data_IF_185103704722
#
_entry.id   IF_185103704722
#
_cell.length_a   1.000
_cell.length_b   1.000
_cell.length_c   1.000
_cell.angle_alpha   90.00
_cell.angle_beta   90.00
_cell.angle_gamma   90.00
#
_symmetry.space_group_name_H-M   'P 1'
#
loop_
_entity.id
_entity.type
_entity.pdbx_description
1 polymer ?
2 non-polymer ?
3 non-polymer ?
4 non-polymer ?
5 non-polymer ?
6 water ?
#
# COMPACT_ATOMS: atom_id res chain seq x y z
N UNK A 1 15.83 13.64 0.93
CA UNK A 1 14.78 12.59 1.11
C UNK A 1 13.64 13.27 1.88
N UNK A 2 12.40 12.94 1.52
CA UNK A 2 11.30 13.47 2.27
C UNK A 2 11.26 12.83 3.65
N UNK A 3 10.92 13.63 4.67
CA UNK A 3 10.96 13.16 6.08
C UNK A 3 10.03 13.87 7.07
N UNK A 4 9.32 13.06 7.79
CA UNK A 4 8.15 13.50 8.46
C UNK A 4 8.37 13.82 9.89
N UNK A 5 7.62 14.80 10.40
CA UNK A 5 7.58 15.09 11.82
C UNK A 5 6.17 14.94 12.38
N UNK A 6 6.00 14.05 13.34
CA UNK A 6 4.82 14.06 14.20
C UNK A 6 5.19 14.33 15.66
N UNK A 7 4.86 15.53 16.14
CA UNK A 7 4.92 15.82 17.57
C UNK A 7 3.55 15.69 18.20
N UNK A 8 2.54 16.27 17.55
CA UNK A 8 1.28 16.59 18.21
C UNK A 8 0.73 15.36 18.93
N UNK A 9 0.11 15.59 20.08
CA UNK A 9 -0.49 14.52 20.86
C UNK A 9 -2.00 14.51 20.86
N UNK A 10 -2.62 15.50 20.22
CA UNK A 10 -4.06 15.61 20.05
C UNK A 10 -4.38 15.39 18.60
N UNK A 11 -5.49 14.66 18.36
CA UNK A 11 -5.88 14.30 17.01
C UNK A 11 -5.94 15.46 16.06
N UNK A 12 -6.74 16.51 16.40
CA UNK A 12 -6.92 17.66 15.52
C UNK A 12 -5.56 18.34 15.26
N UNK A 13 -4.76 18.54 16.29
CA UNK A 13 -3.48 19.17 16.11
C UNK A 13 -2.61 18.32 15.17
N UNK A 14 -2.69 16.98 15.28
CA UNK A 14 -1.87 16.14 14.43
C UNK A 14 -2.29 16.25 12.97
N UNK A 15 -3.59 16.30 12.69
CA UNK A 15 -4.00 16.55 11.32
C UNK A 15 -3.42 17.83 10.82
N UNK A 16 -3.48 18.93 11.59
CA UNK A 16 -2.96 20.20 11.13
C UNK A 16 -1.47 20.13 10.84
N UNK A 17 -0.75 19.33 11.61
CA UNK A 17 0.66 19.07 11.40
C UNK A 17 0.98 18.25 10.19
N UNK A 18 0.17 17.21 9.95
CA UNK A 18 0.47 16.20 9.00
C UNK A 18 -0.09 16.51 7.59
N UNK A 19 -1.28 17.10 7.48
CA UNK A 19 -1.82 17.35 6.12
C UNK A 19 -0.86 18.16 5.26
N UNK A 20 -0.19 19.22 5.74
CA UNK A 20 0.71 19.97 4.87
C UNK A 20 1.88 19.12 4.48
N UNK A 21 2.35 18.20 5.29
CA UNK A 21 3.41 17.31 4.95
C UNK A 21 3.01 16.34 3.86
N UNK A 22 1.82 15.77 3.97
CA UNK A 22 1.29 14.93 2.89
C UNK A 22 1.21 15.74 1.58
N UNK A 23 0.66 16.96 1.68
CA UNK A 23 0.54 17.76 0.46
C UNK A 23 1.93 17.92 -0.19
N UNK A 24 2.95 18.19 0.58
CA UNK A 24 4.31 18.36 0.07
C UNK A 24 4.83 17.10 -0.58
N UNK A 25 4.61 15.95 0.10
CA UNK A 25 5.12 14.69 -0.39
C UNK A 25 4.43 14.34 -1.74
N UNK A 26 3.17 14.48 -1.88
CA UNK A 26 2.47 14.14 -3.09
C UNK A 26 2.62 15.14 -4.19
N UNK A 27 3.05 16.36 -3.86
CA UNK A 27 3.33 17.38 -4.83
C UNK A 27 4.48 16.99 -5.76
N UNK A 28 5.36 16.12 -5.27
CA UNK A 28 6.64 15.87 -5.93
C UNK A 28 6.62 14.54 -6.69
N UNK A 29 5.43 14.02 -6.95
CA UNK A 29 5.29 12.79 -7.78
C UNK A 29 3.99 12.89 -8.53
N UNK A 30 4.00 12.40 -9.75
CA UNK A 30 2.77 12.39 -10.55
C UNK A 30 2.05 11.04 -10.56
N UNK A 31 2.78 9.94 -10.32
CA UNK A 31 2.15 8.62 -10.36
C UNK A 31 1.10 8.50 -9.23
N UNK A 32 -0.12 8.19 -9.65
CA UNK A 32 -1.27 8.16 -8.71
C UNK A 32 -1.09 7.08 -7.66
N UNK A 33 -0.76 5.86 -8.09
CA UNK A 33 -0.62 4.78 -7.13
C UNK A 33 0.52 5.05 -6.12
N UNK A 34 1.65 5.61 -6.59
CA UNK A 34 2.73 5.95 -5.68
C UNK A 34 2.26 6.94 -4.63
N UNK A 35 1.49 7.95 -5.04
CA UNK A 35 0.97 8.96 -4.16
C UNK A 35 -0.02 8.39 -3.14
N UNK A 36 -0.89 7.50 -3.59
CA UNK A 36 -1.80 6.83 -2.66
C UNK A 36 -1.04 6.01 -1.66
N UNK A 37 -0.03 5.29 -2.13
CA UNK A 37 0.79 4.43 -1.27
C UNK A 37 1.49 5.24 -0.21
N UNK A 38 2.11 6.36 -0.59
CA UNK A 38 2.80 7.17 0.42
C UNK A 38 1.75 7.87 1.35
N UNK A 39 0.60 8.24 0.85
CA UNK A 39 -0.41 8.83 1.74
C UNK A 39 -0.87 7.85 2.80
N UNK A 40 -1.12 6.58 2.40
CA UNK A 40 -1.47 5.57 3.35
C UNK A 40 -0.39 5.41 4.37
N UNK A 41 0.87 5.41 3.93
CA UNK A 41 1.98 5.28 4.86
C UNK A 41 2.06 6.38 5.87
N UNK A 42 1.86 7.62 5.44
CA UNK A 42 1.90 8.76 6.37
C UNK A 42 0.77 8.66 7.41
N UNK A 43 -0.43 8.35 6.91
CA UNK A 43 -1.56 8.23 7.85
C UNK A 43 -1.37 7.09 8.84
N UNK A 44 -0.86 5.94 8.34
CA UNK A 44 -0.62 4.81 9.24
C UNK A 44 0.39 5.14 10.30
N UNK A 45 1.50 5.78 9.93
CA UNK A 45 2.57 6.13 10.86
C UNK A 45 2.03 7.18 11.89
N UNK A 46 1.34 8.19 11.42
CA UNK A 46 0.91 9.30 12.24
C UNK A 46 -0.18 8.84 13.22
N UNK A 47 -1.20 8.15 12.71
CA UNK A 47 -2.40 7.88 13.55
C UNK A 47 -2.46 6.43 14.05
N UNK A 48 -1.75 5.49 13.42
CA UNK A 48 -1.71 4.16 13.94
C UNK A 48 -3.00 3.40 13.81
N UNK A 49 -3.93 3.80 12.94
CA UNK A 49 -5.15 3.10 12.74
C UNK A 49 -4.88 1.70 12.34
N UNK A 50 -5.80 0.81 12.65
CA UNK A 50 -5.75 -0.61 12.28
C UNK A 50 -5.60 -0.82 10.76
N UNK A 51 -6.32 -0.06 9.96
CA UNK A 51 -6.27 -0.17 8.55
C UNK A 51 -6.48 1.18 7.97
N UNK A 52 -5.74 1.54 6.93
CA UNK A 52 -5.99 2.79 6.23
C UNK A 52 -5.52 2.66 4.77
N UNK A 53 -6.34 3.09 3.83
CA UNK A 53 -5.99 2.93 2.45
C UNK A 53 -7.07 3.30 1.52
N UNK A 54 -7.00 2.82 0.29
CA UNK A 54 -7.85 3.27 -0.81
C UNK A 54 -8.46 2.13 -1.55
N UNK A 55 -9.63 2.39 -2.09
CA UNK A 55 -10.23 1.61 -3.18
C UNK A 55 -10.51 2.55 -4.32
N UNK A 56 -10.42 2.08 -5.53
CA UNK A 56 -10.60 2.89 -6.76
C UNK A 56 -11.73 2.32 -7.60
N UNK A 57 -12.53 3.17 -8.19
CA UNK A 57 -13.64 2.73 -9.00
C UNK A 57 -13.15 2.07 -10.31
N UNK A 58 -13.70 0.90 -10.60
CA UNK A 58 -13.55 0.17 -11.84
C UNK A 58 -14.82 0.32 -12.60
N UNK A 59 -14.83 1.17 -13.61
CA UNK A 59 -16.04 1.36 -14.42
C UNK A 59 -16.41 0.12 -15.25
N UNK A 60 -15.52 -0.82 -15.49
CA UNK A 60 -15.96 -1.96 -16.28
C UNK A 60 -16.98 -2.80 -15.43
N UNK A 61 -16.76 -2.93 -14.12
CA UNK A 61 -17.46 -3.86 -13.24
C UNK A 61 -18.37 -3.18 -12.22
N UNK A 62 -18.38 -1.83 -12.17
CA UNK A 62 -19.11 -1.08 -11.14
C UNK A 62 -18.78 -1.58 -9.74
N UNK A 63 -17.46 -1.74 -9.54
CA UNK A 63 -16.95 -2.12 -8.23
C UNK A 63 -15.82 -1.19 -7.83
N UNK A 64 -15.63 -1.05 -6.53
CA UNK A 64 -14.42 -0.50 -5.94
C UNK A 64 -13.38 -1.62 -5.89
N UNK A 65 -12.16 -1.35 -6.32
CA UNK A 65 -11.06 -2.28 -6.38
C UNK A 65 -9.93 -1.81 -5.43
N UNK A 66 -9.42 -2.69 -4.61
CA UNK A 66 -8.42 -2.40 -3.64
C UNK A 66 -7.19 -1.79 -4.27
N UNK A 67 -6.68 -0.73 -3.67
CA UNK A 67 -5.52 0.04 -4.11
C UNK A 67 -4.52 0.04 -2.96
N UNK A 68 -3.54 0.96 -2.89
CA UNK A 68 -2.62 0.92 -1.74
C UNK A 68 -3.31 1.06 -0.39
N UNK A 69 -2.74 0.41 0.62
CA UNK A 69 -3.25 0.46 1.98
C UNK A 69 -2.19 -0.05 2.94
N UNK A 70 -2.36 0.22 4.21
CA UNK A 70 -1.62 -0.36 5.29
C UNK A 70 -2.58 -1.00 6.27
N UNK A 71 -2.12 -2.10 6.87
CA UNK A 71 -2.93 -2.92 7.73
C UNK A 71 -3.10 -4.32 7.16
N UNK A 72 -3.91 -5.19 7.76
CA UNK A 72 -4.07 -6.57 7.31
C UNK A 72 -4.76 -6.69 5.94
N UNK A 73 -4.81 -7.92 5.46
CA UNK A 73 -5.17 -8.08 3.97
C UNK A 73 -6.65 -7.78 4.06
N UNK A 74 -7.17 -7.44 2.90
CA UNK A 74 -8.50 -6.93 2.72
C UNK A 74 -9.18 -7.51 1.53
N UNK A 75 -10.49 -7.37 1.48
CA UNK A 75 -11.33 -7.67 0.30
C UNK A 75 -10.85 -6.94 -0.88
N UNK A 76 -10.77 -7.54 -2.06
CA UNK A 76 -10.31 -6.83 -3.24
C UNK A 76 -11.36 -6.04 -3.98
N UNK A 77 -12.61 -6.38 -3.78
CA UNK A 77 -13.73 -5.85 -4.52
C UNK A 77 -14.91 -5.54 -3.68
N UNK A 78 -15.46 -4.35 -3.81
CA UNK A 78 -16.69 -3.94 -3.09
C UNK A 78 -17.68 -3.41 -4.16
N UNK A 79 -18.82 -4.07 -4.31
CA UNK A 79 -19.81 -3.59 -5.25
C UNK A 79 -20.32 -2.18 -4.93
N UNK A 80 -20.72 -1.45 -5.99
CA UNK A 80 -21.45 -0.20 -5.78
C UNK A 80 -22.58 -0.42 -4.78
N UNK A 81 -22.71 0.51 -3.84
CA UNK A 81 -23.79 0.51 -2.86
C UNK A 81 -23.70 -0.45 -1.74
N UNK A 82 -22.70 -1.33 -1.70
CA UNK A 82 -22.57 -2.32 -0.64
C UNK A 82 -21.45 -1.87 0.31
N UNK A 83 -21.61 -2.16 1.59
CA UNK A 83 -20.64 -1.80 2.58
C UNK A 83 -20.63 -0.31 2.86
N UNK A 84 -19.86 0.08 3.90
CA UNK A 84 -19.65 1.52 4.12
C UNK A 84 -19.03 2.15 2.84
N UNK A 85 -18.07 1.45 2.24
CA UNK A 85 -17.39 2.00 1.08
C UNK A 85 -18.35 2.22 -0.12
N UNK A 86 -19.16 1.20 -0.41
CA UNK A 86 -20.09 1.33 -1.50
C UNK A 86 -21.19 2.31 -1.22
N UNK A 87 -21.60 2.43 0.06
CA UNK A 87 -22.52 3.47 0.49
C UNK A 87 -22.00 4.87 0.34
N UNK A 88 -20.74 5.09 0.68
CA UNK A 88 -20.15 6.44 0.51
C UNK A 88 -20.16 6.80 -0.95
N UNK A 89 -19.81 5.86 -1.82
CA UNK A 89 -19.85 6.06 -3.28
C UNK A 89 -21.28 6.40 -3.71
N UNK A 90 -22.26 5.61 -3.30
CA UNK A 90 -23.63 5.82 -3.75
C UNK A 90 -24.17 7.16 -3.20
N UNK A 91 -23.79 7.56 -1.96
CA UNK A 91 -24.34 8.82 -1.28
C UNK A 91 -23.57 10.02 -1.95
N UNK A 92 -22.36 9.82 -2.46
CA UNK A 92 -21.52 10.91 -2.84
C UNK A 92 -20.97 11.71 -1.67
N UNK A 93 -20.76 11.07 -0.52
CA UNK A 93 -20.27 11.78 0.63
C UNK A 93 -19.70 10.91 1.68
N UNK A 94 -19.04 11.50 2.65
CA UNK A 94 -18.39 10.82 3.78
C UNK A 94 -19.35 10.07 4.65
N UNK A 95 -18.98 8.87 5.08
CA UNK A 95 -19.74 8.09 6.04
C UNK A 95 -18.82 7.81 7.23
N UNK A 96 -19.28 8.20 8.41
CA UNK A 96 -18.58 7.92 9.71
C UNK A 96 -19.37 6.89 10.47
N UNK A 97 -18.68 5.84 10.94
CA UNK A 97 -19.33 4.72 11.61
C UNK A 97 -18.68 4.57 12.98
N UNK A 98 -19.46 4.82 14.03
CA UNK A 98 -19.03 4.70 15.37
C UNK A 98 -18.90 3.29 15.85
N UNK A 99 -19.74 2.43 15.30
CA UNK A 99 -19.77 1.02 15.70
C UNK A 99 -20.28 0.15 14.54
N UNK A 100 -19.36 -0.58 13.93
CA UNK A 100 -19.64 -1.32 12.71
C UNK A 100 -20.78 -2.33 12.90
N UNK A 101 -21.02 -2.73 14.15
CA UNK A 101 -22.20 -3.60 14.50
C UNK A 101 -23.56 -2.90 14.43
N UNK A 102 -23.71 -1.58 14.60
CA UNK A 102 -24.95 -0.93 14.36
C UNK A 102 -25.15 -0.35 12.99
N UNK A 103 -24.20 -0.65 12.09
CA UNK A 103 -24.25 -0.03 10.80
C UNK A 103 -24.84 -0.94 9.78
N UNK A 104 -25.84 -0.43 9.01
CA UNK A 104 -26.41 -1.38 8.04
C UNK A 104 -25.42 -1.82 6.96
N UNK A 105 -25.30 -3.12 6.73
CA UNK A 105 -24.53 -3.71 5.61
C UNK A 105 -23.01 -3.40 5.60
N UNK A 106 -22.39 -3.21 6.77
CA UNK A 106 -20.94 -3.15 6.91
C UNK A 106 -20.34 -4.45 6.34
N UNK A 107 -19.24 -4.26 5.60
CA UNK A 107 -18.51 -5.40 5.09
C UNK A 107 -17.29 -5.59 6.03
N UNK A 108 -17.24 -6.74 6.69
CA UNK A 108 -16.21 -7.05 7.64
C UNK A 108 -15.01 -7.80 6.99
N UNK A 109 -14.11 -7.13 6.27
CA UNK A 109 -12.94 -7.81 5.64
C UNK A 109 -12.04 -8.31 6.74
N UNK A 110 -12.00 -7.61 7.87
CA UNK A 110 -11.42 -8.15 9.08
C UNK A 110 -12.44 -8.25 10.13
N UNK A 111 -12.40 -9.32 10.89
CA UNK A 111 -13.32 -9.49 12.04
C UNK A 111 -12.99 -8.49 13.18
N UNK A 112 -11.82 -7.86 13.14
CA UNK A 112 -11.30 -7.08 14.30
C UNK A 112 -11.71 -5.59 14.28
N UNK A 113 -12.13 -5.05 13.13
CA UNK A 113 -12.47 -3.64 13.10
C UNK A 113 -13.83 -3.38 13.77
N UNK A 114 -13.87 -2.29 14.52
CA UNK A 114 -15.01 -1.81 15.27
C UNK A 114 -15.57 -0.45 14.86
N UNK A 115 -14.78 0.39 14.23
CA UNK A 115 -15.28 1.67 13.77
C UNK A 115 -14.57 2.03 12.48
N UNK A 116 -15.12 2.92 11.67
CA UNK A 116 -14.65 3.19 10.32
C UNK A 116 -15.04 4.57 9.87
N UNK A 117 -14.31 5.09 8.91
CA UNK A 117 -14.70 6.30 8.15
C UNK A 117 -14.33 6.08 6.68
N UNK A 118 -15.22 6.48 5.79
CA UNK A 118 -14.99 6.46 4.38
C UNK A 118 -15.19 7.84 3.79
N UNK A 119 -14.23 8.34 3.04
CA UNK A 119 -14.30 9.65 2.39
C UNK A 119 -14.16 9.44 0.86
N UNK A 120 -15.16 9.76 0.08
CA UNK A 120 -15.04 9.62 -1.36
C UNK A 120 -14.19 10.68 -2.02
N UNK A 121 -13.60 10.30 -3.16
CA UNK A 121 -12.84 11.18 -4.04
C UNK A 121 -13.55 11.32 -5.37
N UNK A 122 -13.46 12.51 -5.94
CA UNK A 122 -14.18 12.83 -7.20
C UNK A 122 -13.31 13.46 -8.28
N UNK A 123 -13.65 13.21 -9.53
CA UNK A 123 -13.12 13.93 -10.69
C UNK A 123 -14.24 14.08 -11.68
N UNK A 124 -14.30 15.28 -12.28
CA UNK A 124 -15.27 15.58 -13.34
C UNK A 124 -16.66 15.24 -12.82
N UNK A 125 -16.84 15.29 -11.50
CA UNK A 125 -18.15 15.18 -10.89
C UNK A 125 -18.40 13.82 -10.28
N UNK A 126 -17.68 12.83 -10.78
CA UNK A 126 -17.98 11.43 -10.49
C UNK A 126 -17.01 10.88 -9.45
N UNK A 127 -17.44 9.86 -8.72
CA UNK A 127 -16.57 9.18 -7.77
C UNK A 127 -15.48 8.40 -8.51
N UNK A 128 -14.23 8.63 -8.10
CA UNK A 128 -13.11 7.87 -8.63
C UNK A 128 -12.60 6.85 -7.61
N UNK A 129 -13.03 6.90 -6.37
CA UNK A 129 -12.53 6.00 -5.32
C UNK A 129 -12.89 6.51 -3.95
N UNK A 130 -12.36 5.85 -2.94
CA UNK A 130 -12.59 6.22 -1.56
C UNK A 130 -11.30 6.03 -0.76
N UNK A 131 -11.17 6.86 0.27
CA UNK A 131 -10.27 6.66 1.40
C UNK A 131 -11.02 5.95 2.51
N UNK A 132 -10.53 4.83 2.95
CA UNK A 132 -11.16 4.09 4.02
C UNK A 132 -10.17 3.93 5.17
N UNK A 133 -10.64 4.15 6.39
CA UNK A 133 -9.85 3.96 7.59
C UNK A 133 -10.68 3.19 8.63
N UNK A 134 -10.01 2.26 9.31
CA UNK A 134 -10.68 1.37 10.23
C UNK A 134 -9.88 1.29 11.54
N UNK A 135 -10.59 1.08 12.63
CA UNK A 135 -9.99 1.00 13.97
C UNK A 135 -10.57 -0.21 14.71
N UNK A 136 -9.72 -0.82 15.51
CA UNK A 136 -10.19 -1.81 16.50
C UNK A 136 -10.91 -1.20 17.68
N UNK A 137 -10.89 0.13 17.86
CA UNK A 137 -11.56 0.82 18.98
C UNK A 137 -12.94 1.28 18.49
N UNK A 138 -13.94 1.34 19.37
CA UNK A 138 -15.21 1.99 19.04
C UNK A 138 -14.99 3.49 18.89
N UNK A 139 -15.76 4.14 18.00
CA UNK A 139 -15.82 5.60 17.88
C UNK A 139 -14.44 6.19 17.78
N UNK A 140 -13.55 5.60 16.98
CA UNK A 140 -12.26 6.21 16.78
C UNK A 140 -12.35 7.42 15.84
N UNK A 141 -13.37 7.47 15.01
CA UNK A 141 -13.49 8.48 13.99
C UNK A 141 -14.70 9.38 14.27
N UNK A 142 -14.47 10.68 14.18
CA UNK A 142 -15.49 11.63 14.48
C UNK A 142 -15.42 12.82 13.51
N UNK A 143 -16.04 13.94 13.89
CA UNK A 143 -16.12 15.08 13.01
C UNK A 143 -14.74 15.66 12.63
N UNK A 144 -13.78 15.51 13.52
CA UNK A 144 -12.42 15.97 13.21
C UNK A 144 -11.86 15.18 12.05
N UNK A 145 -12.03 13.85 12.12
CA UNK A 145 -11.55 13.01 10.99
C UNK A 145 -12.31 13.34 9.69
N UNK A 146 -13.64 13.52 9.81
CA UNK A 146 -14.41 13.84 8.60
C UNK A 146 -13.88 15.12 8.00
N UNK A 147 -13.67 16.17 8.78
CA UNK A 147 -13.21 17.44 8.26
C UNK A 147 -11.84 17.30 7.56
N UNK A 148 -10.87 16.78 8.29
CA UNK A 148 -9.52 16.74 7.78
C UNK A 148 -9.25 15.69 6.76
N UNK A 149 -9.89 14.53 6.83
CA UNK A 149 -9.76 13.57 5.71
C UNK A 149 -10.52 14.07 4.52
N UNK A 150 -11.58 14.87 4.69
CA UNK A 150 -12.19 15.53 3.54
C UNK A 150 -11.27 16.52 2.87
N UNK A 151 -10.49 17.26 3.65
CA UNK A 151 -9.50 18.15 3.04
C UNK A 151 -8.39 17.36 2.37
N UNK A 152 -7.96 16.25 2.92
CA UNK A 152 -6.99 15.39 2.31
C UNK A 152 -7.54 14.87 0.95
N UNK A 153 -8.80 14.48 0.92
CA UNK A 153 -9.42 14.03 -0.32
C UNK A 153 -9.27 15.04 -1.43
N UNK A 154 -9.47 16.33 -1.08
CA UNK A 154 -9.30 17.36 -2.13
C UNK A 154 -7.83 17.55 -2.57
N UNK A 155 -6.89 17.43 -1.66
CA UNK A 155 -5.49 17.41 -2.03
C UNK A 155 -5.19 16.29 -3.00
N UNK A 156 -5.74 15.09 -2.74
CA UNK A 156 -5.51 13.93 -3.56
C UNK A 156 -6.19 14.07 -4.93
N UNK A 157 -7.39 14.61 -4.96
CA UNK A 157 -8.06 14.84 -6.21
C UNK A 157 -7.20 15.64 -7.17
N UNK A 158 -6.56 16.68 -6.66
CA UNK A 158 -5.68 17.50 -7.50
C UNK A 158 -4.52 16.68 -8.04
N UNK A 159 -3.98 15.77 -7.25
CA UNK A 159 -2.92 14.88 -7.75
C UNK A 159 -3.42 13.90 -8.78
N UNK A 160 -4.67 13.45 -8.67
CA UNK A 160 -5.26 12.55 -9.69
C UNK A 160 -5.28 13.30 -11.01
N UNK A 161 -5.81 14.53 -11.01
CA UNK A 161 -5.82 15.29 -12.21
C UNK A 161 -4.41 15.55 -12.78
N UNK A 162 -3.46 15.82 -11.90
CA UNK A 162 -2.07 16.03 -12.36
C UNK A 162 -1.51 14.80 -12.96
N UNK A 163 -1.96 13.59 -12.52
CA UNK A 163 -1.45 12.32 -13.06
C UNK A 163 -1.89 12.21 -14.53
N UNK A 164 -3.02 12.75 -14.87
CA UNK A 164 -3.55 12.68 -16.23
C UNK A 164 -2.88 13.62 -17.17
N UNK A 165 -2.30 14.71 -16.65
CA UNK A 165 -1.65 15.72 -17.44
C UNK A 165 -0.15 15.56 -17.45
N UNK A 166 0.40 14.59 -16.72
CA UNK A 166 1.83 14.42 -16.63
C UNK A 166 2.40 13.77 -17.87
N UNK A 167 3.57 14.23 -18.26
CA UNK A 167 4.33 13.68 -19.37
C UNK A 167 5.82 13.73 -19.04
N UNK B 1 -14.68 -14.68 2.81
CA UNK B 1 -13.57 -13.70 2.94
C UNK B 1 -12.33 -14.49 3.30
N UNK B 2 -11.22 -14.06 2.77
CA UNK B 2 -9.97 -14.70 3.09
C UNK B 2 -9.45 -14.26 4.45
N UNK B 3 -8.77 -15.20 5.11
CA UNK B 3 -8.16 -14.99 6.44
C UNK B 3 -6.93 -15.87 6.50
N UNK B 4 -5.94 -15.41 7.24
CA UNK B 4 -4.61 -15.98 7.17
C UNK B 4 -4.27 -16.49 8.57
N UNK B 5 -3.88 -17.76 8.63
CA UNK B 5 -3.15 -18.26 9.80
C UNK B 5 -1.65 -18.49 9.59
N UNK B 6 -0.86 -18.00 10.53
CA UNK B 6 0.56 -18.32 10.59
C UNK B 6 1.14 -18.65 11.96
N UNK B 7 1.46 -19.92 12.18
CA UNK B 7 1.65 -20.44 13.53
C UNK B 7 3.12 -20.73 13.81
N UNK B 8 3.93 -20.64 12.76
CA UNK B 8 5.17 -21.41 12.70
C UNK B 8 6.20 -20.44 13.25
N UNK B 9 7.13 -20.95 14.07
CA UNK B 9 8.04 -20.10 14.80
C UNK B 9 9.35 -19.92 14.04
N UNK B 10 9.67 -20.95 13.21
CA UNK B 10 10.95 -20.93 12.47
C UNK B 10 10.69 -20.19 11.11
N UNK B 11 11.67 -19.39 10.69
CA UNK B 11 11.54 -18.61 9.50
C UNK B 11 11.10 -19.42 8.28
N UNK B 12 11.88 -20.45 8.00
CA UNK B 12 11.57 -21.28 6.86
C UNK B 12 10.21 -21.90 6.94
N UNK B 13 9.89 -22.43 8.12
CA UNK B 13 8.52 -23.00 8.27
C UNK B 13 7.38 -21.95 8.06
N UNK B 14 7.63 -20.71 8.46
CA UNK B 14 6.64 -19.65 8.30
C UNK B 14 6.46 -19.37 6.80
N UNK B 15 7.54 -19.30 6.02
CA UNK B 15 7.39 -19.17 4.59
C UNK B 15 6.56 -20.29 4.02
N UNK B 16 6.83 -21.50 4.45
CA UNK B 16 6.06 -22.61 3.86
C UNK B 16 4.58 -22.56 4.21
N UNK B 17 4.29 -21.92 5.34
CA UNK B 17 2.90 -21.67 5.74
C UNK B 17 2.27 -20.50 4.97
N UNK B 18 3.05 -19.43 4.79
CA UNK B 18 2.57 -18.16 4.19
C UNK B 18 2.47 -18.20 2.68
N UNK B 19 3.42 -18.79 1.97
CA UNK B 19 3.38 -18.72 0.54
C UNK B 19 2.12 -19.30 -0.09
N UNK B 20 1.64 -20.50 0.39
CA UNK B 20 0.44 -20.99 -0.20
C UNK B 20 -0.79 -20.10 0.07
N UNK B 21 -0.80 -19.45 1.23
CA UNK B 21 -1.91 -18.51 1.54
C UNK B 21 -1.90 -17.32 0.56
N UNK B 22 -0.71 -16.75 0.36
CA UNK B 22 -0.57 -15.67 -0.64
C UNK B 22 -1.05 -16.18 -1.99
N UNK B 23 -0.59 -17.36 -2.42
CA UNK B 23 -0.97 -17.88 -3.70
C UNK B 23 -2.50 -17.89 -3.80
N UNK B 24 -3.17 -18.37 -2.75
CA UNK B 24 -4.61 -18.46 -2.79
C UNK B 24 -5.31 -17.06 -2.84
N UNK B 25 -4.75 -16.12 -2.09
CA UNK B 25 -5.32 -14.81 -2.00
C UNK B 25 -5.24 -14.06 -3.34
N UNK B 26 -4.14 -14.22 -4.05
CA UNK B 26 -3.93 -13.56 -5.30
C UNK B 26 -4.51 -14.28 -6.49
N UNK B 27 -4.93 -15.53 -6.31
CA UNK B 27 -5.47 -16.34 -7.40
C UNK B 27 -6.89 -15.78 -7.77
N UNK B 28 -7.49 -15.11 -6.76
CA UNK B 28 -8.90 -14.71 -6.71
C UNK B 28 -9.14 -13.25 -7.31
N UNK B 29 -8.11 -12.64 -7.91
CA UNK B 29 -8.14 -11.26 -8.36
C UNK B 29 -7.21 -11.09 -9.55
N UNK B 30 -7.63 -10.35 -10.55
CA UNK B 30 -6.80 -10.01 -11.69
C UNK B 30 -6.07 -8.70 -11.56
N UNK B 31 -6.55 -7.76 -10.76
CA UNK B 31 -5.95 -6.46 -10.70
C UNK B 31 -4.54 -6.57 -10.03
N UNK B 32 -3.54 -6.07 -10.76
CA UNK B 32 -2.13 -6.20 -10.33
C UNK B 32 -1.85 -5.40 -9.06
N UNK B 33 -2.27 -4.14 -9.02
CA UNK B 33 -2.08 -3.33 -7.81
C UNK B 33 -2.75 -3.95 -6.58
N UNK B 34 -3.99 -4.43 -6.72
CA UNK B 34 -4.66 -5.06 -5.60
C UNK B 34 -3.86 -6.25 -5.07
N UNK B 35 -3.37 -7.09 -5.97
CA UNK B 35 -2.64 -8.25 -5.59
C UNK B 35 -1.32 -7.91 -4.94
N UNK B 36 -0.60 -6.89 -5.45
CA UNK B 36 0.60 -6.44 -4.81
C UNK B 36 0.33 -5.89 -3.38
N UNK B 37 -0.77 -5.14 -3.26
CA UNK B 37 -1.16 -4.55 -1.99
C UNK B 37 -1.44 -5.65 -0.96
N UNK B 38 -2.23 -6.66 -1.32
CA UNK B 38 -2.55 -7.77 -0.37
C UNK B 38 -1.33 -8.64 -0.10
N UNK B 39 -0.44 -8.78 -1.07
CA UNK B 39 0.81 -9.51 -0.84
C UNK B 39 1.63 -8.86 0.22
N UNK B 40 1.71 -7.57 0.09
CA UNK B 40 2.60 -6.89 1.03
C UNK B 40 1.99 -6.84 2.42
N UNK B 41 0.66 -6.80 2.49
CA UNK B 41 -0.04 -6.95 3.75
C UNK B 41 0.20 -8.27 4.40
N UNK B 42 0.18 -9.37 3.66
CA UNK B 42 0.43 -10.68 4.24
C UNK B 42 1.88 -10.77 4.75
N UNK B 43 2.87 -10.32 3.95
CA UNK B 43 4.23 -10.36 4.39
C UNK B 43 4.47 -9.52 5.63
N UNK B 44 3.87 -8.29 5.68
CA UNK B 44 4.10 -7.41 6.82
C UNK B 44 3.52 -8.08 8.09
N UNK B 45 2.31 -8.64 7.97
CA UNK B 45 1.68 -9.26 9.17
C UNK B 45 2.47 -10.47 9.60
N UNK B 46 2.91 -11.32 8.71
CA UNK B 46 3.57 -12.57 9.05
C UNK B 46 4.97 -12.34 9.60
N UNK B 47 5.78 -11.48 8.94
CA UNK B 47 7.20 -11.36 9.28
C UNK B 47 7.51 -10.11 10.10
N UNK B 48 6.66 -9.09 10.06
CA UNK B 48 6.90 -7.89 10.84
C UNK B 48 8.05 -7.06 10.40
N UNK B 49 8.51 -7.20 9.19
CA UNK B 49 9.63 -6.40 8.67
C UNK B 49 9.24 -4.93 8.71
N UNK B 50 10.25 -4.07 8.87
CA UNK B 50 10.07 -2.65 8.90
C UNK B 50 9.40 -2.09 7.66
N UNK B 51 9.76 -2.60 6.52
CA UNK B 51 9.22 -2.15 5.24
C UNK B 51 9.13 -3.34 4.32
N UNK B 52 8.05 -3.45 3.60
CA UNK B 52 7.98 -4.48 2.53
C UNK B 52 7.00 -4.04 1.46
N UNK B 53 7.38 -4.18 0.21
CA UNK B 53 6.58 -3.72 -0.88
C UNK B 53 7.25 -3.77 -2.19
N UNK B 54 6.72 -3.00 -3.14
CA UNK B 54 7.06 -3.15 -4.55
C UNK B 54 7.43 -1.83 -5.16
N UNK B 55 8.32 -1.91 -6.16
CA UNK B 55 8.56 -0.89 -7.16
C UNK B 55 8.35 -1.49 -8.52
N UNK B 56 7.79 -0.76 -9.45
CA UNK B 56 7.51 -1.26 -10.81
C UNK B 56 8.29 -0.46 -11.79
N UNK B 57 8.79 -1.11 -12.81
CA UNK B 57 9.54 -0.45 -13.92
C UNK B 57 8.64 0.44 -14.77
N UNK B 58 9.10 1.65 -14.94
CA UNK B 58 8.61 2.64 -15.92
C UNK B 58 9.55 2.67 -17.09
N UNK B 59 9.14 2.06 -18.21
CA UNK B 59 10.02 2.00 -19.40
C UNK B 59 10.26 3.35 -20.04
N UNK B 60 9.40 4.32 -19.77
CA UNK B 60 9.57 5.67 -20.32
C UNK B 60 10.73 6.44 -19.67
N UNK B 61 10.99 6.17 -18.39
CA UNK B 61 11.96 6.93 -17.64
C UNK B 61 13.18 6.16 -17.14
N UNK B 62 13.15 4.85 -17.33
CA UNK B 62 14.25 3.95 -16.85
C UNK B 62 14.39 4.13 -15.33
N UNK B 63 13.20 4.08 -14.68
CA UNK B 63 13.10 4.22 -13.27
C UNK B 63 12.14 3.17 -12.71
N UNK B 64 12.45 2.69 -11.53
CA UNK B 64 11.53 2.02 -10.64
C UNK B 64 10.59 3.06 -9.95
N UNK B 65 9.31 2.79 -9.97
CA UNK B 65 8.31 3.69 -9.41
C UNK B 65 7.58 2.98 -8.29
N UNK B 66 7.40 3.61 -7.15
CA UNK B 66 6.77 3.06 -5.98
C UNK B 66 5.33 2.62 -6.29
N UNK B 67 5.09 1.38 -5.75
CA UNK B 67 3.82 0.69 -5.87
C UNK B 67 3.37 0.35 -4.43
N UNK B 68 2.41 -0.61 -4.24
CA UNK B 68 1.99 -0.87 -2.87
C UNK B 68 3.13 -1.32 -1.94
N UNK B 69 3.00 -0.98 -0.67
CA UNK B 69 3.95 -1.33 0.36
C UNK B 69 3.37 -1.12 1.71
N UNK B 70 4.02 -1.69 2.71
CA UNK B 70 3.68 -1.49 4.15
C UNK B 70 4.97 -0.96 4.76
N UNK B 71 4.84 -0.07 5.76
CA UNK B 71 5.93 0.57 6.39
C UNK B 71 5.92 2.08 6.15
N UNK B 72 6.95 2.80 6.62
CA UNK B 72 6.94 4.26 6.49
C UNK B 72 7.14 4.73 5.07
N UNK B 73 6.87 6.01 4.86
CA UNK B 73 7.05 6.71 3.62
C UNK B 73 8.34 6.37 2.94
N UNK B 74 8.27 6.27 1.59
CA UNK B 74 9.40 5.88 0.80
C UNK B 74 9.66 6.81 -0.37
N UNK B 75 10.85 6.73 -0.92
CA UNK B 75 11.18 7.38 -2.18
C UNK B 75 10.28 6.86 -3.27
N UNK B 76 9.83 7.72 -4.19
CA UNK B 76 8.94 7.32 -5.26
C UNK B 76 9.61 6.80 -6.49
N UNK B 77 10.86 7.16 -6.72
CA UNK B 77 11.56 6.85 -7.97
C UNK B 77 13.01 6.45 -7.71
N UNK B 78 13.40 5.30 -8.26
CA UNK B 78 14.78 4.79 -8.13
C UNK B 78 15.35 4.55 -9.54
N UNK B 79 16.39 5.27 -9.95
CA UNK B 79 16.92 5.08 -11.31
C UNK B 79 17.51 3.69 -11.51
N UNK B 80 17.45 3.22 -12.77
CA UNK B 80 18.15 2.02 -13.15
C UNK B 80 19.57 2.04 -12.59
N UNK B 81 19.99 0.94 -12.01
CA UNK B 81 21.34 0.76 -11.53
C UNK B 81 21.71 1.39 -10.21
N UNK B 82 20.81 2.20 -9.64
CA UNK B 82 21.05 2.92 -8.36
C UNK B 82 20.36 2.24 -7.20
N UNK B 83 21.04 2.18 -6.06
CA UNK B 83 20.45 1.56 -4.89
C UNK B 83 20.47 0.05 -4.97
N UNK B 84 20.11 -0.60 -3.87
CA UNK B 84 19.93 -2.06 -3.92
C UNK B 84 18.87 -2.42 -4.96
N UNK B 85 17.79 -1.61 -5.04
CA UNK B 85 16.73 -1.93 -6.00
C UNK B 85 17.19 -1.83 -7.43
N UNK B 86 17.84 -0.72 -7.76
CA UNK B 86 18.32 -0.55 -9.09
C UNK B 86 19.46 -1.51 -9.43
N UNK B 87 20.27 -1.93 -8.44
CA UNK B 87 21.31 -2.95 -8.61
C UNK B 87 20.64 -4.32 -8.99
N UNK B 88 19.55 -4.68 -8.30
CA UNK B 88 18.87 -5.92 -8.56
C UNK B 88 18.32 -5.98 -9.96
N UNK B 89 17.70 -4.90 -10.38
CA UNK B 89 17.21 -4.68 -11.70
C UNK B 89 18.36 -4.85 -12.73
N UNK B 90 19.45 -4.12 -12.55
CA UNK B 90 20.59 -4.19 -13.45
C UNK B 90 21.17 -5.57 -13.55
N UNK B 91 21.31 -6.26 -12.40
CA UNK B 91 21.90 -7.64 -12.33
C UNK B 91 20.96 -8.70 -12.89
N UNK B 92 19.65 -8.44 -12.85
CA UNK B 92 18.68 -9.43 -13.22
C UNK B 92 18.56 -10.48 -12.16
N UNK B 93 18.82 -10.21 -10.89
CA UNK B 93 18.76 -11.22 -9.86
C UNK B 93 18.68 -10.59 -8.47
N UNK B 94 18.41 -11.44 -7.49
CA UNK B 94 18.20 -11.08 -6.12
C UNK B 94 19.48 -10.52 -5.49
N UNK B 95 19.34 -9.50 -4.67
CA UNK B 95 20.42 -8.93 -3.89
C UNK B 95 20.04 -9.01 -2.42
N UNK B 96 20.87 -9.62 -1.60
CA UNK B 96 20.70 -9.71 -0.15
C UNK B 96 21.79 -8.85 0.48
N UNK B 97 21.37 -7.98 1.40
CA UNK B 97 22.29 -7.03 2.05
C UNK B 97 22.23 -7.20 3.60
N UNK B 98 23.32 -7.66 4.22
CA UNK B 98 23.32 -7.88 5.63
C UNK B 98 23.48 -6.59 6.42
N UNK B 99 24.11 -5.56 5.83
CA UNK B 99 24.38 -4.28 6.51
C UNK B 99 24.34 -3.21 5.45
N UNK B 100 23.26 -2.44 5.44
CA UNK B 100 23.13 -1.45 4.37
C UNK B 100 24.21 -0.35 4.44
N UNK B 101 24.73 -0.08 5.65
CA UNK B 101 25.77 0.96 5.81
C UNK B 101 27.10 0.52 5.21
N UNK B 102 27.24 -0.78 5.00
CA UNK B 102 28.40 -1.36 4.44
C UNK B 102 28.24 -1.77 3.00
N UNK B 103 27.12 -1.46 2.39
CA UNK B 103 26.81 -1.90 1.04
C UNK B 103 27.01 -0.79 0.07
N UNK B 104 27.53 -1.08 -1.13
CA UNK B 104 27.75 0.07 -2.05
C UNK B 104 26.48 0.78 -2.60
N UNK B 105 26.41 2.10 -2.50
CA UNK B 105 25.31 2.91 -3.09
C UNK B 105 23.85 2.58 -2.65
N UNK B 106 23.73 2.03 -1.48
CA UNK B 106 22.41 1.86 -0.89
C UNK B 106 21.66 3.22 -0.87
N UNK B 107 20.38 3.22 -1.19
CA UNK B 107 19.56 4.45 -1.07
C UNK B 107 18.79 4.34 0.25
N UNK B 108 19.16 5.22 1.17
CA UNK B 108 18.39 5.50 2.35
C UNK B 108 17.18 6.28 1.87
N UNK B 109 16.02 5.63 1.96
CA UNK B 109 14.71 6.37 2.01
C UNK B 109 14.32 6.55 3.45
N UNK B 110 14.73 5.60 4.30
CA UNK B 110 14.59 5.71 5.75
C UNK B 110 15.96 5.62 6.34
N UNK B 111 16.21 6.45 7.35
CA UNK B 111 17.44 6.39 8.13
C UNK B 111 17.46 5.13 8.98
N UNK B 112 16.30 4.46 9.18
CA UNK B 112 16.16 3.38 10.18
C UNK B 112 16.53 1.98 9.65
N UNK B 113 16.53 1.79 8.34
CA UNK B 113 16.80 0.48 7.77
C UNK B 113 18.28 0.09 7.94
N UNK B 114 18.53 -1.17 8.30
CA UNK B 114 19.89 -1.75 8.45
C UNK B 114 20.21 -2.95 7.57
N UNK B 115 19.22 -3.67 7.11
CA UNK B 115 19.40 -4.78 6.19
C UNK B 115 18.23 -4.84 5.22
N UNK B 116 18.44 -5.52 4.11
CA UNK B 116 17.54 -5.46 2.97
C UNK B 116 17.66 -6.64 2.10
N UNK B 117 16.59 -6.94 1.38
CA UNK B 117 16.62 -7.92 0.29
C UNK B 117 15.72 -7.37 -0.86
N UNK B 118 16.17 -7.54 -2.06
CA UNK B 118 15.49 -7.18 -3.26
C UNK B 118 15.41 -8.35 -4.22
N UNK B 119 14.20 -8.70 -4.63
CA UNK B 119 13.93 -9.82 -5.53
C UNK B 119 13.24 -9.31 -6.80
N UNK B 120 13.92 -9.37 -7.95
CA UNK B 120 13.30 -8.92 -9.19
C UNK B 120 12.19 -9.79 -9.73
N UNK B 121 11.22 -9.20 -10.42
CA UNK B 121 10.13 -9.88 -11.12
C UNK B 121 10.29 -9.67 -12.60
N UNK B 122 9.94 -10.70 -13.37
CA UNK B 122 10.15 -10.71 -14.81
C UNK B 122 8.87 -11.08 -15.58
N UNK B 123 8.76 -10.55 -16.79
CA UNK B 123 7.80 -10.97 -17.79
C UNK B 123 8.57 -11.01 -19.10
N UNK B 124 8.53 -12.18 -19.76
CA UNK B 124 9.13 -12.30 -21.10
C UNK B 124 10.61 -11.94 -20.98
N UNK B 125 11.21 -12.42 -19.90
CA UNK B 125 12.60 -12.17 -19.62
C UNK B 125 13.06 -10.73 -19.45
N UNK B 126 12.12 -9.79 -19.27
CA UNK B 126 12.41 -8.38 -18.92
C UNK B 126 11.93 -8.08 -17.52
N UNK B 127 12.70 -7.32 -16.80
CA UNK B 127 12.33 -6.98 -15.44
C UNK B 127 11.14 -6.04 -15.47
N UNK B 128 10.10 -6.37 -14.71
CA UNK B 128 8.92 -5.55 -14.57
C UNK B 128 8.85 -4.79 -13.24
N UNK B 129 9.68 -5.12 -12.30
CA UNK B 129 9.63 -4.54 -10.98
C UNK B 129 10.45 -5.33 -10.01
N UNK B 130 10.42 -4.97 -8.74
CA UNK B 130 11.13 -5.64 -7.66
C UNK B 130 10.20 -5.70 -6.41
N UNK B 131 10.41 -6.74 -5.65
CA UNK B 131 10.00 -6.84 -4.24
C UNK B 131 11.15 -6.40 -3.38
N UNK B 132 10.90 -5.42 -2.52
CA UNK B 132 11.89 -4.93 -1.63
C UNK B 132 11.42 -5.15 -0.20
N UNK B 133 12.26 -5.64 0.66
CA UNK B 133 12.02 -5.76 2.12
C UNK B 133 13.20 -5.23 2.88
N UNK B 134 12.91 -4.52 3.95
CA UNK B 134 13.89 -3.89 4.79
C UNK B 134 13.62 -4.19 6.24
N UNK B 135 14.67 -4.21 7.04
CA UNK B 135 14.59 -4.45 8.49
C UNK B 135 15.44 -3.42 9.22
N UNK B 136 15.00 -3.12 10.45
CA UNK B 136 15.80 -2.34 11.41
C UNK B 136 16.95 -3.12 12.02
N UNK B 137 16.92 -4.40 11.84
CA UNK B 137 17.96 -5.29 12.41
C UNK B 137 18.94 -5.58 11.37
N UNK B 138 20.19 -5.71 11.77
CA UNK B 138 21.22 -6.21 10.86
C UNK B 138 20.94 -7.68 10.51
N UNK B 139 21.33 -8.06 9.27
CA UNK B 139 21.34 -9.47 8.86
C UNK B 139 20.01 -10.15 9.03
N UNK B 140 18.89 -9.44 8.75
CA UNK B 140 17.60 -10.05 8.91
C UNK B 140 17.23 -10.97 7.75
N UNK B 141 17.89 -10.82 6.61
CA UNK B 141 17.57 -11.55 5.42
C UNK B 141 18.73 -12.43 5.00
N UNK B 142 18.44 -13.66 4.67
CA UNK B 142 19.48 -14.59 4.26
C UNK B 142 18.98 -15.48 3.16
N UNK B 143 19.70 -16.59 2.94
CA UNK B 143 19.34 -17.47 1.82
C UNK B 143 17.91 -18.06 1.95
N UNK B 144 17.38 -18.21 3.16
CA UNK B 144 16.03 -18.64 3.32
C UNK B 144 15.07 -17.61 2.69
N UNK B 145 15.27 -16.34 3.01
CA UNK B 145 14.43 -15.31 2.41
C UNK B 145 14.61 -15.30 0.88
N UNK B 146 15.85 -15.43 0.43
CA UNK B 146 16.06 -15.35 -1.05
C UNK B 146 15.36 -16.52 -1.69
N UNK B 147 15.42 -17.71 -1.14
CA UNK B 147 14.76 -18.82 -1.78
C UNK B 147 13.22 -18.63 -1.86
N UNK B 148 12.63 -18.38 -0.68
CA UNK B 148 11.20 -18.30 -0.65
C UNK B 148 10.61 -17.03 -1.29
N UNK B 149 11.26 -15.88 -1.14
CA UNK B 149 10.75 -14.69 -1.85
C UNK B 149 10.97 -14.86 -3.38
N UNK B 150 12.01 -15.60 -3.79
CA UNK B 150 12.10 -15.93 -5.17
C UNK B 150 10.93 -16.76 -5.66
N UNK B 151 10.48 -17.72 -4.85
CA UNK B 151 9.33 -18.50 -5.23
C UNK B 151 8.07 -17.60 -5.25
N UNK B 152 7.96 -16.68 -4.30
CA UNK B 152 6.82 -15.75 -4.32
C UNK B 152 6.84 -14.89 -5.61
N UNK B 153 8.03 -14.48 -6.04
CA UNK B 153 8.14 -13.70 -7.25
C UNK B 153 7.54 -14.45 -8.42
N UNK B 154 7.79 -15.75 -8.52
CA UNK B 154 7.23 -16.55 -9.53
C UNK B 154 5.72 -16.58 -9.49
N UNK B 155 5.15 -16.73 -8.30
CA UNK B 155 3.69 -16.69 -8.14
C UNK B 155 3.14 -15.37 -8.61
N UNK B 156 3.83 -14.29 -8.26
CA UNK B 156 3.35 -12.95 -8.66
C UNK B 156 3.46 -12.72 -10.14
N UNK B 157 4.53 -13.21 -10.76
CA UNK B 157 4.69 -13.06 -12.18
C UNK B 157 3.50 -13.62 -12.94
N UNK B 158 3.02 -14.76 -12.50
CA UNK B 158 1.85 -15.34 -13.15
C UNK B 158 0.61 -14.45 -13.00
N UNK B 159 0.47 -13.82 -11.84
CA UNK B 159 -0.61 -12.83 -11.69
C UNK B 159 -0.46 -11.61 -12.54
N UNK B 160 0.79 -11.16 -12.76
CA UNK B 160 0.98 -10.06 -13.67
C UNK B 160 0.47 -10.43 -15.07
N UNK B 161 0.88 -11.63 -15.52
CA UNK B 161 0.41 -12.07 -16.83
C UNK B 161 -1.14 -12.13 -16.87
N UNK B 162 -1.77 -12.61 -15.79
CA UNK B 162 -3.24 -12.64 -15.72
C UNK B 162 -3.83 -11.24 -15.79
N UNK B 163 -3.15 -10.26 -15.21
CA UNK B 163 -3.64 -8.88 -15.27
C UNK B 163 -3.67 -8.29 -16.66
N UNK B 164 -2.73 -8.69 -17.50
CA UNK B 164 -2.62 -8.21 -18.86
C UNK B 164 -3.72 -8.87 -19.68
N UNK B 165 -3.90 -10.16 -19.43
CA UNK B 165 -4.94 -10.94 -20.14
C UNK B 165 -6.32 -10.49 -19.81
N UNK B 166 -6.51 -9.87 -18.65
CA UNK B 166 -7.82 -9.43 -18.15
C UNK B 166 -8.28 -8.14 -18.73
N UNK B 167 -7.40 -7.37 -19.33
CA UNK B 167 -7.86 -6.11 -20.01
C UNK B 167 -8.80 -6.41 -21.21
X LIG C 1 -15.52 -2.09 5.93
X LIG C 1 -15.56 -1.73 4.50
X LIG C 1 -14.78 -2.73 3.61
X LIG C 1 -13.28 -2.46 3.47
X LIG C 1 -12.36 -3.01 4.84
X LIG C 1 -12.83 -2.79 6.19
X LIG C 1 -10.77 -2.46 4.38
X LIG C 1 -16.98 -1.55 4.04
X LIG C 1 -17.17 -1.16 2.88
X LIG C 1 -17.95 -1.78 4.87
X LIG D 1 1.30 2.21 1.66
X LIG E 1 5.18 7.21 6.97
X LIG F 1 -0.80 11.55 -8.69
X LIG G 1 -9.10 9.02 14.41
X LIG H 1 -16.01 6.16 14.59
X LIG I 1 4.48 10.38 -2.87
X LIG J 1 -22.76 3.31 -10.54
X LIG K 1 -20.61 -10.23 -1.16
X LIG K 1 -20.04 -8.86 -1.34
X LIG K 1 -19.80 -8.65 -2.80
X LIG K 1 -20.89 -7.73 -0.82
X LIG K 1 -18.81 -8.62 -0.49
X LIG K 1 -17.61 -9.50 -0.58
X LIG K 1 -16.54 -8.54 -0.36
X LIG K 1 -17.53 -10.18 -1.93
X LIG L 1 -22.05 12.75 8.68
X LIG L 1 -20.87 13.66 8.53
X LIG L 1 -20.31 13.18 7.25
X LIG L 1 -21.27 15.11 8.45
X LIG L 1 -19.85 13.52 9.64
X LIG L 1 -20.24 13.16 11.08
X LIG L 1 -21.34 12.28 11.14
X LIG L 1 -20.62 14.26 12.04
X LIG M 1 -6.54 1.14 16.01
X LIG M 1 -7.04 -0.02 15.98
X LIG M 1 -7.14 2.19 15.61
X LIG M 1 -5.20 1.25 16.68
X LIG N 1 4.36 21.83 13.12
X LIG N 1 3.81 21.60 11.99
X LIG N 1 5.06 22.83 13.15
X LIG N 1 4.36 21.11 14.40
X LIG O 1 16.89 0.81 0.00
X LIG O 1 16.42 0.84 -1.40
X LIG O 1 15.45 1.98 -1.73
X LIG O 1 13.97 1.65 -1.34
X LIG O 1 13.60 1.88 0.36
X LIG O 1 14.45 1.21 1.33
X LIG O 1 11.99 1.30 0.40
X LIG O 1 17.57 0.80 -2.39
X LIG O 1 17.26 0.75 -3.60
X LIG O 1 18.75 0.90 -1.92
X LIG P 1 -0.41 -3.17 1.36
X LIG Q 1 -5.43 -10.14 -3.49
X LIG R 1 19.08 10.80 -6.28
X LIG R 1 18.63 9.40 -6.66
X LIG R 1 17.94 9.55 -7.94
X LIG R 1 19.69 8.30 -6.75
X LIG R 1 17.63 8.82 -5.68
X LIG R 1 16.63 9.81 -5.07
X LIG R 1 16.87 11.14 -5.40
X LIG R 1 16.72 9.71 -3.55
X LIG S 1 20.67 -15.16 -3.23
X LIG S 1 22.02 -14.91 -3.84
X LIG S 1 22.34 -16.20 -4.23
X LIG S 1 21.85 -14.08 -5.09
X LIG S 1 23.06 -14.38 -2.89
X LIG S 1 23.15 -15.44 -1.76
X LIG S 1 22.19 -15.10 -0.81
X LIG S 1 24.53 -15.63 -1.15
#
# INVERSE_FOLDING_TARGET
MHALHFSASDKAALYREVLPQIESVVADETDWVANLANTAAVLKEAFGWFWVGFYLVDTRSDELVLAPFQGPLACTRIPFGRGVCGQAWAKGGTVVVGDVDAHPDHIACSSLSRSEIVVPLFSDGRCIGVLDADSEHLAQFDETDALYLGELAKILEKRFEASRQAV
MHALHFSASDKAALYREVLPQIESVVADETDWVANLANTAAVLKEAFGWFWVGFYLVDTRSDELVLAPFQGPLACTRIPFGRGVCGQAWAKGGTVVVGDVDAHPDHIACSSLSRSEIVVPLFSDGRCIGVLDADSEHLAQFDETDALYLGELAKILEKRFEASRQAV
SME N CA CB CG S OE CE C O OXT
MG MG
MG MG
MG MG
MG MG
MG MG
MG MG
MG MG
MRD C1 C2 O2 CM C3 C4 O4 C5
MRD C1 C2 O2 CM C3 C4 O4 C5
ACT C O OXT CH3
ACT C O OXT CH3
SME N CA CB CG S OE CE C O OXT
MG MG
MG MG
MRD C1 C2 O2 CM C3 C4 O4 C5
MRD C1 C2 O2 CM C3 C4 O4 C5
#
